data_IF_155612502672
#
_entry.id   IF_155612502672
#
_cell.length_a   1.000
_cell.length_b   1.000
_cell.length_c   1.000
_cell.angle_alpha   90.00
_cell.angle_beta   90.00
_cell.angle_gamma   90.00
#
_symmetry.space_group_name_H-M   'P 1'
#
loop_
_entity.id
_entity.type
_entity.pdbx_description
1 polymer ?
#
# COMPACT_ATOMS: atom_id res chain seq x y z
N UNK A 1 5.35 7.98 18.33
CA UNK A 1 4.38 7.29 16.97
C UNK A 1 4.16 6.15 18.04
N UNK A 2 2.94 5.58 18.27
CA UNK A 2 2.51 4.54 18.57
C UNK A 2 2.41 3.30 17.62
N UNK A 3 3.00 2.50 17.61
CA UNK A 3 3.16 1.29 17.01
C UNK A 3 1.86 0.30 16.65
N UNK A 4 1.36 -0.15 15.54
CA UNK A 4 0.36 -0.22 15.52
C UNK A 4 0.22 -1.94 15.49
N UNK A 5 -0.41 -2.96 16.03
CA UNK A 5 -0.39 -4.24 16.54
C UNK A 5 -0.67 -4.98 14.97
N UNK A 6 0.13 -6.13 15.12
CA UNK A 6 0.11 -7.17 13.96
C UNK A 6 -0.27 -8.31 14.28
N UNK A 7 -1.35 -8.69 13.39
CA UNK A 7 -1.78 -10.36 13.67
C UNK A 7 -0.88 -11.29 13.20
N UNK A 8 0.46 -10.99 12.70
CA UNK A 8 1.50 -11.63 11.98
C UNK A 8 2.62 -11.81 12.88
N UNK A 9 2.60 -12.48 13.58
CA UNK A 9 3.97 -13.00 14.84
C UNK A 9 5.15 -12.89 14.05
N UNK A 10 5.90 -12.98 12.72
CA UNK A 10 6.94 -12.69 12.16
C UNK A 10 7.12 -11.35 12.12
N UNK A 11 6.06 -10.68 11.70
CA UNK A 11 6.39 -9.35 11.09
C UNK A 11 5.86 -8.36 12.76
N UNK A 12 5.45 -9.04 13.63
CA UNK A 12 5.26 -8.38 14.81
C UNK A 12 6.39 -7.85 15.74
N UNK A 13 7.26 -9.38 15.53
CA UNK A 13 8.72 -9.28 16.12
C UNK A 13 9.82 -8.16 15.52
N UNK A 14 9.76 -8.09 14.29
CA UNK A 14 10.76 -7.22 13.73
C UNK A 14 10.45 -6.09 13.20
N UNK A 15 8.83 -5.68 14.21
CA UNK A 15 7.85 -4.33 13.51
C UNK A 15 8.49 -3.13 14.28
N UNK A 16 9.29 -2.96 15.42
CA UNK A 16 9.92 -1.97 15.87
C UNK A 16 11.12 -1.87 14.65
N UNK A 17 12.42 -2.26 14.86
CA UNK A 17 12.94 -2.46 13.66
C UNK A 17 12.93 -2.16 12.36
N UNK A 18 11.68 -2.24 11.76
CA UNK A 18 11.03 -2.31 10.36
C UNK A 18 10.48 -0.99 10.35
N UNK A 19 10.23 -0.48 11.18
CA UNK A 19 9.52 1.24 11.68
C UNK A 19 10.54 2.30 11.49
N UNK A 20 11.75 1.79 12.43
CA UNK A 20 12.85 3.05 12.05
C UNK A 20 13.51 2.57 11.29
N UNK A 21 13.64 1.74 10.22
CA UNK A 21 13.86 1.81 8.91
C UNK A 21 13.19 2.16 7.54
N UNK A 22 11.70 2.06 7.88
CA UNK A 22 10.95 2.67 6.78
C UNK A 22 10.77 4.16 7.04
N UNK A 23 10.74 5.11 8.61
CA UNK A 23 11.08 6.44 8.68
C UNK A 23 12.07 7.32 8.27
N UNK A 24 13.30 6.11 8.48
CA UNK A 24 14.63 6.93 7.85
C UNK A 24 14.56 6.55 6.50
N UNK A 25 14.49 5.93 5.74
CA UNK A 25 13.69 6.03 4.25
C UNK A 25 13.00 6.59 3.54
N UNK A 26 11.73 6.99 4.47
CA UNK A 26 10.91 7.78 3.93
C UNK A 26 11.23 9.29 4.53
N UNK A 27 11.55 9.75 6.17
CA UNK A 27 11.71 10.73 6.25
C UNK A 27 12.75 11.59 6.30
N UNK A 28 13.52 12.19 5.88
CA UNK A 28 14.92 12.70 6.12
C UNK A 28 15.03 13.45 6.94
N UNK A 29 13.68 14.30 6.79
CA UNK A 29 13.69 15.51 8.42
C UNK A 29 13.61 15.09 9.99
N UNK A 30 13.41 13.48 9.48
CA UNK A 30 13.23 13.10 10.86
C UNK A 30 14.73 12.70 11.79
N UNK A 31 15.02 13.08 12.86
CA UNK A 31 16.22 12.29 13.48
C UNK A 31 16.02 12.05 14.99
N UNK A 32 16.81 11.09 15.29
CA UNK A 32 17.26 10.76 17.05
C UNK A 32 15.70 9.97 16.93
N UNK A 33 15.99 8.38 15.73
CA UNK A 33 14.97 7.73 15.67
C UNK A 33 15.31 6.22 16.22
N UNK A 34 14.47 6.15 17.45
CA UNK A 34 14.64 4.93 18.64
C UNK A 34 13.42 3.83 18.91
N UNK A 35 13.52 2.81 18.64
CA UNK A 35 12.24 2.46 19.69
C UNK A 35 12.41 1.90 20.98
N UNK A 36 11.18 2.60 21.03
CA UNK A 36 11.14 2.65 23.13
C UNK A 36 10.06 1.97 23.50
N UNK A 37 9.88 1.62 24.69
CA UNK A 37 8.76 1.09 25.17
C UNK A 37 8.47 1.24 26.49
N UNK A 38 7.05 1.39 26.40
CA UNK A 38 6.78 2.55 27.43
C UNK A 38 5.83 1.98 27.85
N UNK A 39 5.63 1.34 29.52
CA UNK A 39 4.58 0.16 30.18
C UNK A 39 4.46 -0.94 29.62
N UNK A 40 5.36 -1.17 28.42
CA UNK A 40 5.21 -2.72 28.07
C UNK A 40 4.54 -2.46 26.32
N UNK A 41 4.23 -1.35 26.24
CA UNK A 41 3.63 -0.57 24.75
C UNK A 41 5.19 -0.35 24.26
N UNK A 42 4.91 -0.55 22.74
CA UNK A 42 6.21 -0.23 21.90
C UNK A 42 5.69 1.01 21.16
N UNK A 43 6.77 1.48 21.18
CA UNK A 43 6.52 2.56 20.51
C UNK A 43 8.05 3.43 19.15
N UNK A 44 7.74 3.90 18.83
CA UNK A 44 8.88 4.47 17.71
C UNK A 44 8.92 6.29 18.41
N UNK A 45 9.96 6.60 19.30
CA UNK A 45 10.38 8.08 19.39
C UNK A 45 11.65 8.53 18.10
N UNK A 46 10.78 9.66 17.93
CA UNK A 46 11.80 10.63 16.79
C UNK A 46 11.43 12.14 17.32
N UNK A 47 12.84 12.88 16.62
CA UNK A 47 12.58 14.45 16.11
C UNK A 47 12.33 14.60 15.22
N UNK A 48 11.20 15.36 14.99
CA UNK A 48 10.25 15.78 13.50
C UNK A 48 9.75 17.38 13.23
N UNK A 49 9.91 18.05 12.14
CA UNK A 49 8.78 19.28 12.10
C UNK A 49 7.79 18.78 11.98
N UNK A 50 6.55 19.91 12.20
CA UNK A 50 5.14 19.45 11.13
C UNK A 50 4.65 19.08 10.26
N UNK A 51 6.06 19.17 8.97
CA UNK A 51 6.02 19.60 7.86
C UNK A 51 5.95 17.43 7.77
N UNK A 52 6.51 17.07 8.63
CA UNK A 52 6.67 15.11 8.36
C UNK A 52 5.43 14.52 8.48
N UNK A 53 4.24 15.74 9.27
CA UNK A 53 3.14 14.66 9.47
C UNK A 53 2.77 13.84 8.40
N UNK A 54 2.65 13.98 7.04
CA UNK A 54 2.24 13.43 5.56
C UNK A 54 2.36 11.95 5.82
N UNK A 55 4.22 12.23 6.47
CA UNK A 55 5.21 11.30 5.89
C UNK A 55 4.89 10.38 6.95
N UNK A 56 4.76 10.73 8.22
CA UNK A 56 4.69 9.96 9.62
C UNK A 56 3.07 9.36 9.28
N UNK A 57 1.63 10.11 9.12
CA UNK A 57 0.68 9.27 8.63
C UNK A 57 0.48 8.35 7.73
N UNK A 58 1.32 8.23 6.51
CA UNK A 58 1.44 7.25 5.88
C UNK A 58 2.62 5.97 6.26
N UNK A 59 3.47 5.67 7.62
CA UNK A 59 4.36 5.07 7.90
C UNK A 59 3.36 3.73 8.45
N UNK A 60 3.86 2.54 8.13
CA UNK A 60 3.02 1.24 7.66
C UNK A 60 2.83 1.23 9.38
N UNK A 61 3.65 0.94 10.00
CA UNK A 61 3.45 0.92 11.89
C UNK A 61 2.25 1.40 12.16
N UNK A 62 2.24 3.01 11.91
CA UNK A 62 1.86 4.36 12.39
C UNK A 62 0.13 3.58 12.92
N UNK A 63 -0.01 4.25 14.60
CA UNK A 63 -1.58 3.84 15.07
C UNK A 63 -1.52 5.33 15.26
N UNK A 64 -1.25 5.68 16.34
CA UNK A 64 -1.59 6.91 16.88
C UNK A 64 -0.24 7.92 16.88
N UNK A 65 -0.19 8.67 16.86
CA UNK A 65 0.72 10.06 17.04
C UNK A 65 0.80 10.77 18.38
N UNK A 66 1.52 11.06 19.54
CA UNK A 66 2.01 11.80 20.14
C UNK A 66 3.15 12.36 20.35
N UNK A 67 3.25 13.59 20.84
CA UNK A 67 4.11 14.53 20.98
C UNK A 67 4.78 14.42 22.60
N UNK A 68 5.96 14.22 22.84
CA UNK A 68 6.51 14.29 24.00
C UNK A 68 6.68 15.16 24.87
N UNK A 69 5.76 16.16 25.91
CA UNK A 69 6.27 17.35 26.74
C UNK A 69 6.24 16.93 27.93
N UNK A 70 7.27 17.18 28.78
CA UNK A 70 7.32 17.07 30.01
C UNK A 70 6.68 16.02 30.43
N UNK A 71 7.02 14.76 30.07
CA UNK A 71 6.68 13.23 30.64
C UNK A 71 5.24 13.10 30.14
N UNK A 72 4.98 13.82 29.69
CA UNK A 72 3.38 13.61 29.42
C UNK A 72 2.90 13.29 27.53
N UNK A 73 2.34 12.14 27.17
CA UNK A 73 1.90 12.06 26.22
C UNK A 73 0.53 13.29 25.67
N UNK A 74 0.85 14.15 24.51
CA UNK A 74 -0.19 14.46 23.92
C UNK A 74 -0.42 14.45 22.67
N UNK A 75 -2.02 14.01 22.58
CA UNK A 75 -2.14 13.46 20.90
C UNK A 75 -2.06 14.34 20.17
N UNK A 76 -1.28 13.80 18.76
CA UNK A 76 -1.29 14.71 17.80
C UNK A 76 -2.06 14.42 16.34
N UNK A 77 -2.93 15.16 16.04
CA UNK A 77 -4.37 14.11 14.90
C UNK A 77 -3.18 14.76 13.62
N UNK A 78 -3.60 13.10 13.20
CA UNK A 78 -2.57 13.05 11.68
C UNK A 78 -3.78 13.40 10.78
N UNK A 79 -3.18 13.99 9.58
CA UNK A 79 -3.69 14.10 8.21
C UNK A 79 -3.70 13.31 7.66
N UNK A 80 -5.52 13.02 7.25
CA UNK A 80 -6.29 11.95 6.31
C UNK A 80 -5.20 11.92 5.03
N UNK A 81 -4.59 11.42 4.37
CA UNK A 81 -3.34 11.03 3.47
C UNK A 81 -3.39 10.15 2.51
N UNK A 82 -4.79 9.43 3.16
CA UNK A 82 -5.11 8.11 2.23
C UNK A 82 -6.42 8.66 0.96
N UNK A 83 -6.26 7.79 -0.45
CA UNK A 83 -7.28 8.24 -0.96
C UNK A 83 -8.37 7.02 -0.81
N UNK A 84 -8.31 5.90 -0.37
CA UNK A 84 -9.22 5.48 -0.13
C UNK A 84 -9.27 4.65 1.41
N UNK A 85 -10.21 4.17 1.90
CA UNK A 85 -10.09 2.96 3.07
C UNK A 85 -9.13 2.38 3.73
N UNK A 86 -8.87 2.05 4.92
CA UNK A 86 -7.99 0.85 5.07
C UNK A 86 -8.98 -0.70 4.41
N UNK A 87 -9.88 -0.15 4.56
CA UNK A 87 -10.46 -1.75 4.05
C UNK A 87 -10.75 -2.34 2.90
N UNK A 88 -10.43 -1.25 1.75
CA UNK A 88 -9.62 -1.91 0.23
C UNK A 88 -8.90 -2.81 0.17
N UNK A 89 -7.65 -2.91 1.58
CA UNK A 89 -7.01 -3.80 1.48
C UNK A 89 -7.00 -4.74 2.81
N UNK A 90 -7.34 -4.45 3.91
CA UNK A 90 -8.21 -5.59 4.94
C UNK A 90 -9.13 -6.28 4.70
N UNK A 91 -10.01 -6.03 4.03
CA UNK A 91 -10.89 -6.90 3.78
C UNK A 91 -10.50 -8.32 3.16
N UNK A 92 -10.13 -8.23 2.04
CA UNK A 92 -9.53 -9.66 1.68
C UNK A 92 -9.14 -10.55 2.58
N UNK A 93 -9.25 -11.77 2.58
CA UNK A 93 -8.48 -12.51 3.49
C UNK A 93 -8.51 -13.95 3.13
N UNK A 94 -7.22 -14.49 2.55
CA UNK A 94 -6.88 -15.69 1.52
C UNK A 94 -5.46 -16.20 2.23
N UNK A 95 -5.45 -17.56 1.88
CA UNK A 95 -4.40 -18.32 1.95
C UNK A 95 -3.12 -17.64 1.10
N UNK A 96 -1.69 -17.38 1.82
CA UNK A 96 -0.64 -16.83 1.19
C UNK A 96 -1.04 -15.17 0.68
N UNK A 97 -1.93 -14.60 1.44
CA UNK A 97 -1.61 -13.04 1.36
C UNK A 97 -0.77 -12.50 2.27
N UNK A 98 -0.31 -11.77 1.57
CA UNK A 98 1.46 -11.16 1.98
C UNK A 98 0.80 -9.82 3.16
N UNK A 99 0.97 -10.10 4.28
CA UNK A 99 0.89 -8.84 5.45
C UNK A 99 0.49 -7.65 5.09
N UNK A 100 -0.79 -7.13 5.28
CA UNK A 100 -0.65 -5.63 4.98
C UNK A 100 -0.28 -4.73 5.02
N UNK A 101 0.75 -4.72 6.22
CA UNK A 101 1.49 -3.18 7.11
C UNK A 101 3.24 -3.42 6.03
N UNK A 102 3.44 -5.22 6.09
CA UNK A 102 4.76 -5.18 5.23
C UNK A 102 4.33 -4.90 3.61
N UNK A 103 3.46 -4.81 3.02
CA UNK A 103 2.89 -4.41 1.28
C UNK A 103 3.47 -2.87 1.74
N UNK A 104 2.37 -1.99 2.73
CA UNK A 104 2.27 -0.58 2.73
C UNK A 104 4.67 -0.40 3.41
N UNK A 105 5.15 -0.99 3.92
CA UNK A 105 6.17 -0.77 4.30
C UNK A 105 6.85 -0.96 2.80
N UNK A 106 6.60 -2.37 1.68
CA UNK A 106 7.59 -1.72 0.93
C UNK A 106 7.03 -1.01 -0.09
N UNK A 107 6.20 -0.70 -0.40
CA UNK A 107 5.63 0.36 -1.54
C UNK A 107 6.16 2.00 -1.06
N UNK A 108 5.99 2.04 0.65
CA UNK A 108 6.37 3.39 0.48
C UNK A 108 8.18 3.64 0.83
N UNK A 109 9.03 2.76 0.96
CA UNK A 109 10.10 2.49 0.59
C UNK A 109 10.54 2.56 -0.72
N UNK A 110 10.05 1.95 -1.18
CA UNK A 110 10.17 1.82 -2.91
C UNK A 110 10.03 3.49 -3.24
N UNK A 111 9.03 3.69 -3.40
CA UNK A 111 8.29 5.42 -3.66
C UNK A 111 9.45 6.37 -2.65
N UNK A 112 9.80 6.42 -1.74
CA UNK A 112 10.99 7.33 -1.12
C UNK A 112 12.22 7.41 -1.92
N UNK A 113 12.68 5.97 -2.59
CA UNK A 113 13.87 5.96 -3.42
C UNK A 113 13.97 6.39 -4.62
N UNK A 114 12.64 6.70 -5.27
CA UNK A 114 12.39 7.37 -6.69
C UNK A 114 12.27 8.68 -6.20
N UNK A 115 12.52 9.63 -7.63
CA UNK A 115 12.34 10.72 -7.65
C UNK A 115 11.46 11.13 -7.84
N UNK A 116 10.90 12.11 -7.04
CA UNK A 116 9.43 13.26 -6.98
C UNK A 116 9.50 13.71 -8.26
N UNK A 117 7.79 13.55 -8.72
CA UNK A 117 7.42 14.09 -9.51
C UNK A 117 6.71 15.09 -9.56
N UNK A 118 6.48 16.55 -10.00
CA UNK A 118 5.42 17.23 -9.25
C UNK A 118 4.00 17.23 -8.68
N UNK A 119 3.32 15.99 -9.29
CA UNK A 119 2.58 16.11 -9.29
C UNK A 119 1.53 14.92 -7.87
N UNK A 120 3.36 14.52 -7.36
CA UNK A 120 3.54 13.16 -6.52
C UNK A 120 2.49 12.11 -6.29
N UNK A 121 1.90 12.06 -8.03
CA UNK A 121 1.41 10.47 -8.60
C UNK A 121 2.57 9.52 -9.10
N UNK A 122 2.34 8.32 -8.61
CA UNK A 122 3.00 7.69 -9.17
C UNK A 122 2.46 6.27 -9.84
N UNK A 123 3.35 5.62 -10.56
CA UNK A 123 2.50 4.09 -11.42
C UNK A 123 3.64 2.94 -10.66
N UNK A 124 3.03 2.40 -10.13
CA UNK A 124 3.42 1.07 -9.23
C UNK A 124 2.78 -0.50 -10.17
N UNK A 125 4.09 -1.11 -10.58
CA UNK A 125 3.83 -2.38 -11.35
C UNK A 125 4.22 -3.60 -10.58
N UNK A 126 3.21 -4.03 -9.84
CA UNK A 126 3.85 -5.48 -9.13
C UNK A 126 3.39 -6.84 -10.52
N UNK A 127 4.41 -7.40 -10.74
CA UNK A 127 5.14 -8.23 -11.71
C UNK A 127 4.03 -10.08 -11.38
N UNK A 128 3.86 -9.83 -10.33
CA UNK A 128 3.23 -11.22 -9.80
C UNK A 128 2.37 -10.75 -8.24
N UNK A 129 0.84 -10.24 -9.15
CA UNK A 129 0.18 -9.30 -8.34
C UNK A 129 -0.80 -10.16 -7.43
N UNK A 130 -0.80 -11.49 -7.71
CA UNK A 130 -1.42 -12.46 -6.87
C UNK A 130 -2.58 -11.79 -7.17
N UNK A 131 -3.46 -11.68 -5.94
CA UNK A 131 -5.01 -11.27 -5.45
C UNK A 131 -4.96 -9.74 -5.27
N UNK A 132 -3.90 -9.02 -5.85
CA UNK A 132 -3.69 -7.31 -6.15
C UNK A 132 -3.60 -7.13 -4.86
N UNK A 133 -3.03 -7.29 -3.61
CA UNK A 133 -3.01 -6.25 -2.37
C UNK A 133 -1.61 -5.64 -2.66
N UNK A 134 -0.80 -5.56 -3.49
CA UNK A 134 0.10 -4.21 -3.82
C UNK A 134 -0.76 -2.76 -4.45
N UNK A 135 -1.52 -3.70 -5.39
CA UNK A 135 -2.34 -2.78 -5.68
C UNK A 135 -3.36 -2.18 -5.63
N UNK A 136 -3.76 -2.56 -4.41
CA UNK A 136 -4.98 -2.55 -3.48
C UNK A 136 -4.26 -1.09 -2.58
N UNK A 137 -3.05 -1.65 -2.55
CA UNK A 137 -2.37 -0.74 -1.52
C UNK A 137 -1.83 1.14 -2.38
N UNK A 138 -1.56 0.33 -3.51
CA UNK A 138 -1.12 1.67 -4.52
C UNK A 138 -2.41 2.55 -4.64
N UNK A 139 -3.39 2.00 -5.02
CA UNK A 139 -4.84 2.95 -5.20
C UNK A 139 -5.15 3.33 -3.99
N UNK A 140 -4.77 2.72 -2.71
CA UNK A 140 -5.01 3.78 -0.98
C UNK A 140 -4.33 4.39 -1.23
N UNK A 141 -3.28 4.73 -1.23
CA UNK A 141 -1.82 5.91 -1.35
C UNK A 141 -2.20 6.36 -2.51
N UNK A 142 -3.24 6.57 -3.79
CA UNK A 142 -3.46 7.68 -4.06
C UNK A 142 -2.28 7.47 -5.79
N UNK A 143 -1.90 6.55 -5.96
CA UNK A 143 -1.51 5.85 -6.86
C UNK A 143 -1.80 4.93 -7.88
N UNK A 144 -1.46 4.60 -9.23
CA UNK A 144 -2.25 3.90 -10.62
C UNK A 144 -1.00 2.95 -10.24
N UNK A 145 -2.27 1.79 -10.24
CA UNK A 145 -1.48 0.14 -10.12
C UNK A 145 -1.68 -0.76 -11.51
N UNK A 146 -0.40 -1.16 -11.60
CA UNK A 146 -0.17 -2.05 -12.69
C UNK A 146 0.00 -3.47 -12.68
N UNK A 147 -0.61 -4.46 -12.65
CA UNK A 147 -0.40 -6.11 -12.28
C UNK A 147 0.12 -7.14 -13.25
N UNK A 148 0.50 -8.18 -13.22
CA UNK A 148 0.80 -9.00 -14.12
C UNK A 148 0.50 -10.23 -12.65
N UNK A 149 -0.61 -11.20 -13.42
CA UNK A 149 -0.08 -12.87 -12.49
C UNK A 149 -0.93 -13.75 -13.42
N UNK A 150 -0.18 -14.66 -12.94
CA UNK A 150 -0.12 -16.18 -13.99
C UNK A 150 -1.67 -17.10 -13.62
N UNK A 151 -1.83 -16.95 -12.44
CA UNK A 151 -3.09 -18.07 -11.71
C UNK A 151 -4.46 -17.06 -12.42
N UNK A 152 -5.16 -17.27 -13.24
CA UNK A 152 -6.34 -16.83 -13.19
C UNK A 152 -7.36 -16.82 -12.27
N UNK A 153 -7.55 -17.97 -11.22
CA UNK A 153 -8.16 -17.54 -9.75
C UNK A 153 -8.12 -16.16 -9.37
N UNK A 154 -6.54 -16.37 -9.18
CA UNK A 154 -6.18 -14.72 -8.29
C UNK A 154 -6.75 -13.74 -9.15
N UNK A 155 -6.44 -14.15 -10.32
CA UNK A 155 -6.89 -12.59 -11.31
C UNK A 155 -8.29 -12.38 -11.15
N UNK A 156 -9.53 -13.17 -11.34
CA UNK A 156 -10.80 -13.03 -11.08
C UNK A 156 -10.97 -13.14 -10.00
N UNK A 157 -10.61 -13.23 -8.98
CA UNK A 157 -10.58 -13.05 -7.17
C UNK A 157 -10.38 -11.13 -7.25
N UNK A 158 -9.67 -10.94 -7.47
CA UNK A 158 -9.44 -9.70 -7.68
C UNK A 158 -10.36 -8.72 -8.29
N UNK A 159 -10.62 -9.23 -9.68
CA UNK A 159 -11.65 -8.39 -10.68
C UNK A 159 -12.79 -8.37 -9.96
N UNK A 160 -13.26 -9.66 -9.15
CA UNK A 160 -14.64 -9.38 -8.26
C UNK A 160 -14.51 -8.71 -7.00
N UNK A 161 -13.85 -9.03 -6.26
CA UNK A 161 -13.16 -7.52 -5.36
C UNK A 161 -13.62 -6.25 -5.41
N UNK A 162 -12.55 -5.63 -6.39
CA UNK A 162 -12.76 -4.40 -6.48
C UNK A 162 -13.69 -3.82 -7.22
N UNK A 163 -14.29 -4.92 -8.58
CA UNK A 163 -16.16 -4.49 -8.81
C UNK A 163 -17.15 -4.15 -7.76
N UNK A 164 -17.24 -5.35 -6.88
CA UNK A 164 -17.52 -5.30 -5.65
C UNK A 164 -17.59 -4.40 -4.62
N UNK A 165 -16.41 -4.70 -4.46
CA UNK A 165 -15.89 -2.97 -3.07
C UNK A 165 -16.04 -1.96 -3.33
N UNK A 166 -16.21 -1.34 -4.59
CA UNK A 166 -16.58 0.20 -5.12
C UNK A 166 -17.95 0.31 -5.18
N UNK A 167 -18.26 -0.68 -6.15
CA UNK A 167 -19.86 -0.52 -5.78
C UNK A 167 -20.42 -0.78 -4.41
N UNK A 168 -20.33 -1.51 -3.72
CA UNK A 168 -20.78 -1.21 -2.05
C UNK A 168 -20.27 0.42 -1.53
N UNK A 169 -19.44 0.75 -1.78
CA UNK A 169 -19.12 1.85 -1.26
C UNK A 169 -19.48 3.22 -2.12
N UNK A 170 -20.59 2.58 -2.50
CA UNK A 170 -20.94 3.76 -3.68
C UNK A 170 -20.63 4.62 -4.02
N UNK A 171 -18.87 3.82 -4.92
CA UNK A 171 -17.73 5.15 -5.53
C UNK A 171 -18.48 4.76 -6.99
N UNK A 172 -18.23 6.38 -7.81
CA UNK A 172 -18.38 5.88 -9.46
C UNK A 172 -16.71 5.43 -10.07
N UNK A 173 -17.50 4.06 -10.45
CA UNK A 173 -16.15 3.18 -10.96
C UNK A 173 -16.48 2.63 -12.45
N UNK A 174 -15.13 2.17 -13.09
CA UNK A 174 -15.28 1.20 -14.72
C UNK A 174 -14.85 -0.04 -13.88
N UNK A 175 -15.26 -1.13 -14.36
CA UNK A 175 -14.08 -2.21 -13.79
C UNK A 175 -14.25 -3.25 -15.08
N UNK A 176 -13.67 -3.21 -16.04
CA UNK A 176 -14.05 -4.21 -17.57
C UNK A 176 -13.15 -4.83 -17.38
N UNK A 177 -13.13 -6.31 -17.65
CA UNK A 177 -12.43 -7.32 -17.96
C UNK A 177 -12.47 -7.65 -19.65
N UNK A 178 -11.25 -7.49 -20.41
CA UNK A 178 -11.32 -8.05 -21.46
C UNK A 178 -10.37 -8.87 -22.25
N UNK A 179 -10.64 -9.65 -23.33
CA UNK A 179 -9.51 -10.29 -23.68
C UNK A 179 -8.63 -9.42 -24.26
N UNK A 180 -6.95 -10.12 -24.08
CA UNK A 180 -6.34 -9.35 -24.86
C UNK A 180 -5.69 -11.03 -25.53
N UNK A 181 -5.58 -10.25 -27.03
CA UNK A 181 -5.22 -10.97 -28.36
C UNK A 181 -4.00 -10.68 -29.02
N UNK A 182 -3.57 -11.34 -29.50
CA UNK A 182 -2.32 -11.36 -30.37
C UNK A 182 -2.14 -12.15 -31.50
N UNK A 183 -2.23 -11.72 -32.87
CA UNK A 183 -2.45 -12.74 -33.86
C UNK A 183 -3.91 -13.46 -34.10
N UNK A 184 -4.42 -12.64 -33.72
CA UNK A 184 -6.56 -13.04 -33.44
C UNK A 184 -6.62 -14.09 -32.50
N UNK A 185 -5.29 -14.84 -31.41
CA UNK A 185 -6.13 -15.65 -30.62
C UNK A 185 -5.67 -14.99 -29.46
N UNK A 186 -6.47 -15.26 -28.80
CA UNK A 186 -6.94 -14.78 -27.45
C UNK A 186 -5.41 -15.49 -26.53
N UNK A 187 -4.65 -14.60 -25.58
CA UNK A 187 -3.16 -14.70 -24.93
C UNK A 187 -3.57 -14.36 -23.20
N UNK A 188 -4.46 -13.66 -23.22
CA UNK A 188 -5.05 -13.54 -21.40
C UNK A 188 -5.95 -12.26 -21.55
N UNK A 189 -6.02 -12.40 -20.52
CA UNK A 189 -7.43 -11.40 -19.63
C UNK A 189 -6.74 -9.89 -19.00
N UNK A 190 -7.65 -8.87 -19.75
CA UNK A 190 -7.16 -7.24 -19.13
C UNK A 190 -7.74 -7.12 -18.46
N UNK A 191 -8.25 -6.79 -17.00
CA UNK A 191 -8.52 -6.14 -16.15
C UNK A 191 -8.35 -4.74 -16.05
N UNK A 192 -9.38 -3.68 -16.84
CA UNK A 192 -9.29 -2.17 -16.70
C UNK A 192 -10.28 -1.22 -15.13
N UNK A 193 -9.80 -0.90 -13.97
CA UNK A 193 -10.31 -0.36 -13.17
C UNK A 193 -10.48 1.21 -13.13
N UNK A 194 -11.28 2.21 -13.21
CA UNK A 194 -11.21 3.39 -13.18
C UNK A 194 -11.98 3.53 -11.94
N UNK A 195 -11.14 4.40 -11.06
CA UNK A 195 -12.18 4.86 -9.63
C UNK A 195 -11.23 6.60 -9.44
N UNK A 196 -12.26 7.65 -8.78
CA UNK A 196 -11.89 8.55 -8.24
C UNK A 196 -10.59 9.02 -8.95
N UNK A 197 -10.73 9.05 -10.08
CA UNK A 197 -9.30 9.81 -11.34
C UNK A 197 -8.37 8.88 -11.27
N UNK A 198 -8.39 7.33 -10.40
CA UNK A 198 -6.86 6.09 -10.19
C UNK A 198 -7.26 5.43 -11.76
N UNK A 199 -6.25 4.79 -12.02
CA UNK A 199 -6.28 3.63 -12.67
C UNK A 199 -5.28 2.30 -12.24
N UNK A 200 -5.90 1.21 -12.11
CA UNK A 200 -5.56 0.13 -11.90
C UNK A 200 -5.66 -0.78 -13.09
N UNK A 201 -5.01 -1.28 -14.08
CA UNK A 201 -4.46 -2.64 -14.78
C UNK A 201 -4.03 -3.89 -14.40
N UNK A 202 -4.45 -4.85 -14.62
CA UNK A 202 -4.29 -6.07 -14.20
C UNK A 202 -4.29 -7.08 -15.40
N UNK A 203 -3.04 -7.75 -15.82
CA UNK A 203 -3.26 -8.91 -17.10
C UNK A 203 -3.19 -10.33 -16.35
N UNK A 204 -3.98 -11.00 -16.98
CA UNK A 204 -3.37 -13.00 -17.04
C UNK A 204 -2.35 -13.00 -17.50
N UNK A 205 -1.45 -13.60 -17.13
CA UNK A 205 0.36 -13.72 -18.30
C UNK A 205 1.16 -14.01 -17.04
N UNK A 206 2.24 -14.07 -17.64
CA UNK A 206 3.66 -14.57 -17.21
C UNK A 206 4.59 -13.06 -17.19
N UNK A 207 5.22 -12.85 -16.06
CA UNK A 207 5.38 -11.51 -15.89
C UNK A 207 6.58 -11.13 -16.44
N UNK A 208 7.42 -12.49 -17.14
CA UNK A 208 8.63 -12.04 -17.87
C UNK A 208 8.19 -11.59 -19.80
N UNK A 209 6.54 -11.45 -19.48
CA UNK A 209 6.23 -10.92 -21.09
C UNK A 209 5.88 -9.72 -20.04
N UNK A 210 5.87 -8.64 -19.09
CA UNK A 210 5.43 -7.36 -18.87
C UNK A 210 5.70 -6.45 -19.82
N UNK A 211 6.77 -6.61 -20.71
CA UNK A 211 7.36 -5.56 -21.22
C UNK A 211 6.38 -5.64 -22.96
N UNK A 212 5.70 -6.94 -22.98
CA UNK A 212 4.76 -6.82 -24.11
C UNK A 212 3.26 -6.82 -23.79
N UNK A 213 2.66 -6.88 -22.31
CA UNK A 213 1.65 -6.84 -21.81
C UNK A 213 1.07 -4.90 -21.79
N UNK A 214 1.95 -4.22 -21.10
CA UNK A 214 2.00 -2.94 -20.96
C UNK A 214 2.81 -1.62 -22.28
N UNK A 215 3.07 -2.28 -23.00
CA UNK A 215 4.18 -1.88 -24.40
C UNK A 215 3.32 -1.13 -25.32
#
# INVERSE_FOLDING_TARGET
MLLAPSANRVYAGSAPQLAVAELKATCPGASDIEPVELAGVPYLAFTADERALDVVARQSGCFALFEHVDGLLRPVELPDVFQFPDDLVTIPKYQGKTNEQFTQLLLNVTLGTVTREADGRRQVLDPMAGRGTTLSTALRQGHDAYGVELDDKAFEAAASFWKTYFRRKHMKHTADVTPVKRDGRAVGRRLDLRVDGLTATMFTGDARDSAQLFG
#
